data_IF_506979684540
#
_entry.id   IF_506979684540
#
_cell.length_a   1.000
_cell.length_b   1.000
_cell.length_c   1.000
_cell.angle_alpha   90.00
_cell.angle_beta   90.00
_cell.angle_gamma   90.00
#
_symmetry.space_group_name_H-M   'P 1'
#
loop_
_entity.id
_entity.type
_entity.pdbx_description
1 polymer ?
#
# COMPACT_ATOMS: atom_id res chain seq x y z
N UNK A 1 7.65 -4.18 3.09
CA UNK A 1 7.61 -4.79 1.72
C UNK A 1 6.21 -4.81 1.11
N UNK A 2 5.21 -4.34 1.81
CA UNK A 2 3.84 -4.36 1.18
C UNK A 2 3.11 -3.03 1.37
N UNK A 3 3.59 -2.20 2.25
CA UNK A 3 2.96 -0.87 2.46
C UNK A 3 2.64 -0.19 1.11
N UNK A 4 3.31 -0.58 0.05
CA UNK A 4 3.07 0.05 -1.29
C UNK A 4 1.63 -0.22 -1.72
N UNK A 5 1.08 -1.30 -1.27
CA UNK A 5 -0.32 -1.62 -1.62
C UNK A 5 -1.23 -0.94 -0.60
N UNK A 6 -0.79 -0.84 0.62
CA UNK A 6 -1.62 -0.20 1.68
C UNK A 6 -1.78 1.30 1.42
N UNK A 7 -0.68 1.98 1.34
CA UNK A 7 -0.69 3.45 1.13
C UNK A 7 -1.34 3.85 -0.20
N UNK A 8 -1.63 2.92 -1.08
CA UNK A 8 -2.26 3.36 -2.37
C UNK A 8 -3.71 2.92 -2.43
N UNK A 9 -3.97 1.74 -1.97
CA UNK A 9 -5.37 1.22 -2.02
C UNK A 9 -6.35 2.31 -1.58
N UNK A 10 -5.90 3.25 -0.79
CA UNK A 10 -6.80 4.34 -0.34
C UNK A 10 -6.28 5.69 -0.84
#
# INVERSE_FOLDING_TARGET
>A
QYQFWKNFQT
#
